data_IF_629180270069
#
_entry.id   IF_629180270069
#
_cell.length_a   1.000
_cell.length_b   1.000
_cell.length_c   1.000
_cell.angle_alpha   90.00
_cell.angle_beta   90.00
_cell.angle_gamma   90.00
#
_symmetry.space_group_name_H-M   'P 1'
#
loop_
_entity.id
_entity.type
_entity.pdbx_description
1 polymer ?
#
# COMPACT_ATOMS: atom_id res chain seq x y z
N UNK A 1 31.54 -30.92 6.28
CA UNK A 1 31.53 -30.50 4.32
C UNK A 1 30.01 -29.97 4.26
N UNK A 2 30.42 -28.67 4.40
CA UNK A 2 29.33 -27.59 4.04
C UNK A 2 28.71 -27.55 2.88
N UNK A 3 27.43 -27.62 2.57
CA UNK A 3 26.69 -28.08 1.56
C UNK A 3 26.48 -26.64 1.44
N UNK A 4 27.15 -25.86 0.45
CA UNK A 4 26.58 -24.91 -0.43
C UNK A 4 25.37 -24.82 -1.21
N UNK A 5 24.58 -24.58 -0.69
CA UNK A 5 23.05 -24.44 -1.14
C UNK A 5 23.33 -23.37 -2.43
N UNK A 6 23.40 -24.02 -3.43
CA UNK A 6 23.25 -23.10 -4.76
C UNK A 6 21.95 -22.87 -4.93
N UNK A 7 21.74 -21.76 -4.44
CA UNK A 7 19.80 -20.99 -4.59
C UNK A 7 19.67 -20.56 -5.64
N UNK A 8 19.14 -21.47 -7.11
CA UNK A 8 18.85 -21.57 -8.32
C UNK A 8 17.46 -20.24 -8.27
N UNK A 9 17.67 -19.12 -8.41
CA UNK A 9 16.09 -18.13 -8.21
C UNK A 9 15.44 -18.58 -9.61
N UNK A 10 14.63 -18.70 -9.87
CA UNK A 10 13.79 -18.96 -10.62
C UNK A 10 12.76 -17.48 -11.23
N UNK A 11 13.01 -16.93 -12.32
CA UNK A 11 12.52 -15.92 -12.95
C UNK A 11 10.65 -15.65 -12.40
N UNK A 12 10.46 -15.84 -11.92
CA UNK A 12 8.81 -15.71 -11.52
C UNK A 12 9.09 -15.14 -9.66
N UNK A 13 10.07 -15.77 -9.26
CA UNK A 13 10.25 -15.56 -7.89
C UNK A 13 10.87 -13.78 -7.79
N UNK A 14 11.89 -13.90 -8.84
CA UNK A 14 12.20 -11.94 -8.79
C UNK A 14 11.01 -11.61 -9.23
N UNK A 15 10.26 -11.94 -10.15
CA UNK A 15 8.94 -10.80 -10.59
C UNK A 15 8.20 -10.71 -9.41
N UNK A 16 8.20 -11.70 -8.46
CA UNK A 16 7.31 -11.57 -7.57
C UNK A 16 7.45 -10.84 -6.46
N UNK A 17 8.85 -10.65 -5.72
CA UNK A 17 9.97 -10.28 -4.96
C UNK A 17 9.73 -8.79 -5.58
N UNK A 18 9.84 -8.34 -6.67
CA UNK A 18 9.81 -6.69 -7.37
C UNK A 18 8.78 -6.28 -7.15
N UNK A 19 7.79 -6.99 -7.76
CA UNK A 19 6.44 -6.62 -7.46
C UNK A 19 6.07 -6.39 -5.81
N UNK A 20 6.35 -7.27 -4.73
CA UNK A 20 6.01 -7.21 -3.46
C UNK A 20 6.98 -6.15 -3.01
N UNK A 21 8.24 -5.69 -3.66
CA UNK A 21 9.02 -4.36 -3.28
C UNK A 21 8.27 -3.11 -3.51
N UNK A 22 7.74 -3.02 -4.56
CA UNK A 22 7.08 -1.79 -5.37
C UNK A 22 5.86 -1.91 -4.22
N UNK A 23 4.92 -2.47 -4.06
CA UNK A 23 3.85 -2.69 -3.04
C UNK A 23 4.18 -1.65 -1.70
N UNK A 24 5.09 -1.98 -1.11
CA UNK A 24 5.69 -1.75 -0.26
C UNK A 24 6.26 -0.19 -0.45
N UNK A 25 6.82 0.03 -0.97
CA UNK A 25 7.40 1.13 -1.49
C UNK A 25 6.63 2.33 -1.66
N UNK A 26 5.26 1.71 -2.38
CA UNK A 26 4.44 3.04 -2.65
C UNK A 26 3.61 2.94 -1.24
N UNK A 27 3.75 2.53 -0.37
CA UNK A 27 2.84 2.21 0.44
C UNK A 27 3.32 2.75 1.91
N UNK A 28 4.39 2.82 2.11
CA UNK A 28 5.35 3.77 3.01
C UNK A 28 5.47 5.07 2.32
N UNK A 29 5.74 5.03 0.97
CA UNK A 29 5.46 6.51 0.38
C UNK A 29 3.76 7.44 0.87
N UNK A 30 3.24 7.04 1.03
CA UNK A 30 2.06 8.05 1.39
C UNK A 30 1.61 8.04 2.41
N UNK A 31 1.85 7.23 3.02
CA UNK A 31 1.78 7.21 4.64
C UNK A 31 2.29 8.57 4.79
N UNK A 32 4.12 8.92 4.67
CA UNK A 32 4.11 10.03 5.42
C UNK A 32 3.61 11.64 4.52
N UNK A 33 3.07 11.15 3.37
CA UNK A 33 2.33 12.21 2.79
C UNK A 33 1.07 12.82 3.26
N UNK A 34 0.27 11.90 3.56
CA UNK A 34 -0.85 11.72 4.13
C UNK A 34 -0.45 12.85 5.68
N UNK A 35 0.06 12.39 6.58
CA UNK A 35 0.19 12.67 7.43
C UNK A 35 1.07 14.71 7.50
N UNK A 36 1.92 14.78 7.00
CA UNK A 36 2.32 15.75 6.54
C UNK A 36 1.35 16.90 5.70
N UNK A 37 0.65 16.12 5.15
CA UNK A 37 -0.77 17.40 4.69
C UNK A 37 -2.01 17.59 5.91
N UNK A 38 -2.62 16.52 6.56
CA UNK A 38 -3.26 16.60 7.80
C UNK A 38 -2.96 17.90 8.53
N UNK A 39 -1.31 17.55 9.25
CA UNK A 39 -0.23 18.63 9.78
C UNK A 39 -0.29 19.69 9.12
N UNK A 40 -0.16 20.11 7.98
CA UNK A 40 0.31 21.04 7.35
C UNK A 40 -0.63 22.45 7.26
N UNK A 41 -0.59 22.84 6.25
CA UNK A 41 -1.29 24.67 6.31
C UNK A 41 -2.60 24.70 5.71
N UNK A 42 -2.79 23.58 5.27
CA UNK A 42 -4.06 23.30 4.25
C UNK A 42 -5.46 22.62 5.41
N UNK A 43 -5.08 21.48 5.89
CA UNK A 43 -6.04 21.39 6.69
C UNK A 43 -6.09 21.74 8.47
N UNK A 44 -4.82 22.25 8.85
CA UNK A 44 -4.28 22.52 9.90
C UNK A 44 -5.04 22.01 11.60
N UNK A 45 -5.09 20.31 10.96
CA UNK A 45 -5.72 19.58 12.38
C UNK A 45 -4.06 19.79 13.48
N UNK A 46 -4.82 19.69 14.67
CA UNK A 46 -3.73 19.46 16.11
C UNK A 46 -3.46 18.17 15.85
N UNK A 47 -2.03 17.81 15.98
CA UNK A 47 -1.22 16.57 15.89
C UNK A 47 -1.44 15.58 16.60
N UNK A 48 -2.09 15.55 17.91
CA UNK A 48 -2.43 14.50 17.99
C UNK A 48 -4.26 14.29 17.75
N UNK A 49 -4.87 14.69 17.38
CA UNK A 49 -6.28 14.45 16.51
C UNK A 49 -5.46 13.82 14.99
N UNK A 50 -4.83 14.08 14.26
CA UNK A 50 -3.86 13.96 13.04
C UNK A 50 -3.29 12.73 13.25
N UNK A 51 -2.07 12.38 14.68
CA UNK A 51 -2.19 11.15 15.19
C UNK A 51 -3.30 9.83 15.38
N UNK A 52 -4.75 10.49 15.60
CA UNK A 52 -5.51 9.39 16.14
C UNK A 52 -6.22 8.63 14.93
N UNK A 53 -6.66 10.04 13.83
CA UNK A 53 -7.03 9.78 12.67
C UNK A 53 -5.86 8.91 12.02
N UNK A 54 -4.90 9.12 11.75
CA UNK A 54 -3.65 8.08 11.19
C UNK A 54 -3.82 7.28 11.50
N UNK A 55 -3.90 6.96 13.24
CA UNK A 55 -4.15 5.25 13.29
C UNK A 55 -5.29 4.48 13.12
N UNK A 56 -6.20 4.98 13.05
CA UNK A 56 -7.38 4.71 12.17
C UNK A 56 -7.41 4.63 10.70
N UNK A 57 -7.13 5.10 10.03
CA UNK A 57 -6.40 4.86 8.44
C UNK A 57 -5.88 3.61 8.61
N UNK A 58 -4.50 3.45 9.25
CA UNK A 58 -3.82 2.85 8.75
C UNK A 58 -4.59 1.41 9.43
N UNK A 59 -5.04 1.14 10.46
CA UNK A 59 -5.84 0.35 10.31
C UNK A 59 -7.14 -0.57 9.82
N UNK A 60 -7.57 0.28 9.50
CA UNK A 60 -8.73 0.36 7.86
C UNK A 60 -8.01 -0.39 6.95
N UNK A 61 -6.72 -0.06 6.25
CA UNK A 61 -5.92 -0.20 5.55
C UNK A 61 -5.56 -2.00 5.65
N UNK A 62 -5.17 -2.17 7.38
CA UNK A 62 -4.68 -3.64 7.43
C UNK A 62 -5.76 -4.47 7.39
N UNK A 63 -6.96 -3.94 7.93
CA UNK A 63 -8.29 -4.56 7.91
C UNK A 63 -8.57 -4.84 5.85
N UNK A 64 -8.67 -4.00 5.41
CA UNK A 64 -8.93 -4.25 4.05
C UNK A 64 -7.85 -5.35 3.33
N UNK A 65 -6.79 -5.16 3.56
CA UNK A 65 -5.79 -6.52 3.63
C UNK A 65 -6.43 -7.84 3.67
N UNK A 66 -6.75 -7.99 5.12
CA UNK A 66 -7.16 -9.56 5.63
C UNK A 66 -8.98 -9.67 4.17
N UNK A 67 -9.41 -8.37 4.41
CA UNK A 67 -10.93 -8.71 3.73
C UNK A 67 -10.61 -9.41 1.82
N UNK A 68 -9.13 -8.45 1.64
CA UNK A 68 -8.93 -8.80 0.24
C UNK A 68 -7.84 -10.22 0.16
N UNK A 69 -7.30 -10.73 0.83
CA UNK A 69 -7.00 -12.38 0.92
C UNK A 69 -8.11 -13.29 1.01
N UNK A 70 -8.90 -13.16 1.55
CA UNK A 70 -10.32 -14.02 1.63
C UNK A 70 -11.13 -13.83 1.14
N UNK A 71 -11.13 -13.31 -0.46
CA UNK A 71 -11.97 -12.93 -1.45
C UNK A 71 -11.06 -13.40 -2.90
N UNK A 72 -9.66 -13.37 -2.73
CA UNK A 72 -8.83 -14.54 -3.44
C UNK A 72 -8.81 -15.77 -2.92
N UNK A 73 -8.96 -15.86 -1.88
CA UNK A 73 -9.28 -17.65 -1.91
C UNK A 73 -10.28 -18.39 -1.96
N UNK A 74 -11.59 -17.38 -1.74
CA UNK A 74 -12.71 -18.07 -2.13
C UNK A 74 -13.23 -17.80 -2.75
N UNK A 75 -13.28 -17.03 -3.88
CA UNK A 75 -14.36 -16.21 -4.98
C UNK A 75 -13.21 -15.99 -6.39
N UNK A 76 -12.32 -15.10 -6.09
CA UNK A 76 -11.94 -14.78 -7.61
C UNK A 76 -10.44 -15.54 -8.13
N UNK A 77 -10.16 -16.48 -7.03
CA UNK A 77 -8.70 -16.51 -7.52
C UNK A 77 -7.07 -16.05 -7.13
N UNK A 78 -6.16 -15.99 -6.74
CA UNK A 78 -5.05 -15.42 -6.12
C UNK A 78 -4.32 -14.65 -7.10
N UNK A 79 -4.31 -15.21 -8.58
CA UNK A 79 -3.69 -14.38 -9.77
C UNK A 79 -4.53 -13.21 -10.11
N UNK A 80 -5.67 -12.95 -10.23
CA UNK A 80 -7.16 -12.22 -10.39
C UNK A 80 -6.91 -11.63 -9.32
N UNK A 81 -7.56 -11.73 -8.12
CA UNK A 81 -7.31 -10.95 -7.03
C UNK A 81 -6.06 -10.29 -6.85
N UNK A 82 -4.78 -10.11 -6.81
CA UNK A 82 -3.66 -9.71 -7.27
C UNK A 82 -3.76 -8.56 -7.72
N UNK A 83 -4.02 -9.09 -9.39
CA UNK A 83 -4.25 -8.16 -10.17
C UNK A 83 -5.41 -6.95 -10.00
N UNK A 84 -6.40 -7.06 -9.79
CA UNK A 84 -7.41 -6.14 -9.52
C UNK A 84 -7.36 -5.07 -8.02
N UNK A 85 -6.58 -6.04 -7.23
CA UNK A 85 -6.29 -5.04 -5.92
C UNK A 85 -5.17 -4.46 -6.54
N UNK A 86 -4.34 -4.91 -6.63
CA UNK A 86 -3.22 -3.66 -7.32
C UNK A 86 -3.34 -2.12 -8.57
N UNK A 87 -4.61 -2.86 -9.13
CA UNK A 87 -5.24 -1.42 -10.29
C UNK A 87 -6.06 -1.04 -9.32
N UNK A 88 -6.96 -1.54 -7.93
CA UNK A 88 -7.79 -0.59 -7.36
C UNK A 88 -6.86 0.21 -6.45
N UNK A 89 -5.73 0.03 -5.84
CA UNK A 89 -4.64 0.55 -5.11
C UNK A 89 -3.90 1.69 -5.59
N UNK A 90 -3.61 1.31 -7.07
CA UNK A 90 -3.14 2.29 -8.50
C UNK A 90 -4.14 3.55 -8.34
N UNK A 91 -5.20 3.45 -8.54
CA UNK A 91 -6.24 4.43 -9.00
C UNK A 91 -6.21 4.94 -7.30
N UNK A 92 -6.67 4.48 -6.29
CA UNK A 92 -6.88 5.16 -5.16
C UNK A 92 -6.14 6.25 -4.79
N UNK A 93 -4.66 5.33 -4.72
CA UNK A 93 -3.43 6.40 -4.24
C UNK A 93 -3.32 7.28 -5.49
N UNK A 94 -3.44 7.18 -6.90
CA UNK A 94 -3.41 8.12 -7.88
C UNK A 94 -4.18 9.66 -7.38
N UNK A 95 -5.57 9.28 -7.24
CA UNK A 95 -6.61 10.15 -6.86
C UNK A 95 -6.15 10.69 -5.56
N UNK A 96 -5.81 10.35 -4.59
CA UNK A 96 -5.28 10.84 -3.12
C UNK A 96 -4.05 11.62 -3.80
N UNK A 97 -2.88 11.42 -4.53
CA UNK A 97 -1.59 12.50 -4.63
C UNK A 97 -2.52 13.41 -5.88
N UNK A 98 -3.11 13.30 -7.08
CA UNK A 98 -4.22 14.50 -7.69
C UNK A 98 -4.63 15.32 -6.88
N UNK A 99 -5.25 15.23 -5.99
CA UNK A 99 -6.35 15.73 -5.24
C UNK A 99 -5.27 16.60 -4.20
N UNK A 100 -4.15 16.18 -3.72
CA UNK A 100 -3.11 16.91 -2.90
C UNK A 100 -2.44 18.14 -4.09
N UNK A 101 -1.89 17.57 -5.34
CA UNK A 101 -1.39 18.06 -6.08
C UNK A 101 -2.41 19.90 -6.61
N UNK A 102 -3.87 19.45 -6.72
CA UNK A 102 -4.74 20.05 -6.99
C UNK A 102 -5.01 21.32 -5.63
N UNK A 103 -4.85 21.01 -4.20
CA UNK A 103 -5.07 21.80 -2.66
C UNK A 103 -3.45 22.64 -2.77
N UNK A 104 -2.69 22.45 -3.18
CA UNK A 104 -1.22 22.91 -3.09
C UNK A 104 -0.72 24.57 -4.18
N UNK A 105 -1.81 24.39 -5.06
CA UNK A 105 -1.80 25.33 -6.64
C UNK A 105 -3.21 26.66 -6.22
#
# INVERSE_FOLDING_TARGET
MIKKITQTHTKDIFLYATSRALERTTFYGIRGVIIFYMIGEVIDMEREDALKLYGLLVASFTFSQVFGAILGDLILGNRKALFIGGVLNALGRFACVFLLFMDYT
#
